data_IF_727751304539
#
_entry.id   IF_727751304539
#
_cell.length_a   1.000
_cell.length_b   1.000
_cell.length_c   1.000
_cell.angle_alpha   90.00
_cell.angle_beta   90.00
_cell.angle_gamma   90.00
#
_symmetry.space_group_name_H-M   'P 1'
#
loop_
_entity.id
_entity.type
_entity.pdbx_description
1 polymer ?
#
# COMPACT_ATOMS: atom_id res chain seq x y z
N UNK A 1 -27.40 -14.83 -2.47
CA UNK A 1 -28.46 -13.58 -1.91
C UNK A 1 -27.05 -13.98 -0.25
N UNK A 2 -25.86 -12.88 -0.56
CA UNK A 2 -25.02 -12.69 0.73
C UNK A 2 -25.64 -12.44 2.28
N UNK A 3 -26.84 -12.81 2.12
CA UNK A 3 -27.22 -12.77 3.92
C UNK A 3 -26.37 -13.44 4.91
N UNK A 4 -26.11 -12.96 5.73
CA UNK A 4 -25.29 -13.28 6.65
C UNK A 4 -23.96 -14.07 7.11
N UNK A 5 -22.87 -13.39 6.42
CA UNK A 5 -21.87 -14.24 6.60
C UNK A 5 -21.09 -13.51 7.40
N UNK A 6 -20.99 -14.15 8.84
CA UNK A 6 -20.30 -13.00 9.71
C UNK A 6 -18.40 -13.27 9.52
N UNK A 7 -17.46 -12.20 10.29
CA UNK A 7 -16.25 -12.18 10.01
C UNK A 7 -15.60 -13.64 10.17
N UNK A 8 -16.02 -14.34 11.00
CA UNK A 8 -15.44 -15.80 11.54
C UNK A 8 -16.02 -16.85 10.45
N UNK A 9 -17.32 -16.95 9.28
CA UNK A 9 -17.37 -17.51 8.39
C UNK A 9 -16.51 -17.26 7.72
N UNK A 10 -16.54 -16.02 7.05
CA UNK A 10 -15.27 -15.46 5.80
C UNK A 10 -13.75 -15.83 6.31
N UNK A 11 -13.07 -15.33 7.41
CA UNK A 11 -12.00 -15.78 7.90
C UNK A 11 -11.98 -17.33 8.00
N UNK A 12 -12.69 -18.25 8.28
CA UNK A 12 -12.06 -19.46 8.08
C UNK A 12 -12.35 -20.09 6.88
N UNK A 13 -12.86 -19.72 6.02
CA UNK A 13 -13.38 -19.54 4.63
C UNK A 13 -12.44 -19.20 3.59
N UNK A 14 -11.65 -18.09 3.58
CA UNK A 14 -10.49 -17.34 3.02
C UNK A 14 -9.13 -17.41 3.43
N UNK A 15 -9.16 -17.15 4.29
CA UNK A 15 -8.36 -16.76 5.16
C UNK A 15 -7.61 -18.39 5.83
N UNK A 16 -8.58 -19.06 6.27
CA UNK A 16 -7.91 -20.17 6.60
C UNK A 16 -7.13 -20.24 7.68
N UNK A 17 -7.87 -19.27 8.28
CA UNK A 17 -7.41 -18.73 9.59
C UNK A 17 -8.66 -18.87 10.90
N UNK A 18 -8.59 -19.23 12.58
CA UNK A 18 -9.64 -18.84 13.31
C UNK A 18 -9.68 -17.59 14.05
N UNK A 19 -10.87 -17.21 14.03
CA UNK A 19 -11.33 -15.54 14.02
C UNK A 19 -10.08 -15.28 15.46
N UNK A 20 -10.16 -16.03 16.20
CA UNK A 20 -9.06 -15.36 17.57
C UNK A 20 -7.20 -15.14 16.76
N UNK A 21 -7.12 -15.60 15.59
CA UNK A 21 -5.78 -15.19 15.62
C UNK A 21 -5.66 -14.42 14.28
N UNK A 22 -6.65 -13.46 14.44
CA UNK A 22 -6.84 -12.45 12.92
C UNK A 22 -5.99 -11.27 13.71
N UNK A 23 -5.26 -10.45 13.34
CA UNK A 23 -4.84 -9.12 13.19
C UNK A 23 -6.18 -8.25 13.26
N UNK A 24 -6.24 -6.94 14.05
CA UNK A 24 -7.24 -6.23 14.29
C UNK A 24 -7.12 -5.33 12.93
N UNK A 25 -6.46 -5.18 12.07
CA UNK A 25 -6.23 -4.83 10.14
C UNK A 25 -7.05 -5.60 9.78
N UNK A 26 -6.84 -7.13 9.36
CA UNK A 26 -7.71 -8.60 9.10
C UNK A 26 -8.89 -8.28 9.38
N UNK A 27 -9.23 -7.97 10.42
CA UNK A 27 -10.81 -7.97 11.25
C UNK A 27 -11.15 -6.77 10.65
N UNK A 28 -10.77 -5.61 10.13
CA UNK A 28 -11.37 -4.20 10.03
C UNK A 28 -11.70 -4.87 8.59
N UNK A 29 -10.48 -5.23 7.82
CA UNK A 29 -10.67 -5.70 6.13
C UNK A 29 -12.08 -6.25 5.90
N UNK A 30 -12.14 -7.47 6.82
CA UNK A 30 -13.45 -8.65 6.34
C UNK A 30 -14.50 -7.96 6.75
N UNK A 31 -14.49 -6.87 7.71
CA UNK A 31 -15.85 -6.24 8.25
C UNK A 31 -16.11 -5.31 6.92
N UNK A 32 -15.06 -4.86 6.10
CA UNK A 32 -15.33 -3.61 5.22
C UNK A 32 -15.58 -4.34 4.03
N UNK A 33 -15.58 -5.70 4.11
CA UNK A 33 -14.98 -6.58 2.93
C UNK A 33 -17.17 -6.85 2.69
N UNK A 34 -17.81 -7.18 3.79
CA UNK A 34 -18.85 -7.37 4.52
C UNK A 34 -19.80 -5.92 3.71
N UNK A 35 -19.59 -4.93 4.40
CA UNK A 35 -20.32 -3.60 4.85
C UNK A 35 -20.03 -2.91 3.17
N UNK A 36 -19.14 -3.37 2.24
CA UNK A 36 -19.00 -2.71 1.42
C UNK A 36 -18.26 -1.44 0.85
N UNK A 37 -17.64 -1.31 2.38
CA UNK A 37 -17.26 0.24 2.50
C UNK A 37 -15.80 0.33 1.99
N UNK A 38 -15.03 1.01 1.70
CA UNK A 38 -13.82 1.80 0.83
C UNK A 38 -12.62 1.78 2.28
N UNK A 39 -12.00 0.80 2.12
CA UNK A 39 -10.51 0.68 3.34
C UNK A 39 -10.14 2.03 3.35
N UNK A 40 -10.10 2.47 2.00
CA UNK A 40 -9.02 3.96 2.19
C UNK A 40 -9.35 5.14 2.63
N UNK A 41 -10.35 5.46 3.31
CA UNK A 41 -11.41 6.27 3.68
C UNK A 41 -10.41 6.08 5.29
N UNK A 42 -10.66 5.08 5.87
CA UNK A 42 -10.22 5.59 7.54
C UNK A 42 -8.66 5.50 7.67
N UNK A 43 -7.77 5.32 6.90
CA UNK A 43 -6.20 5.84 6.98
C UNK A 43 -6.31 7.08 6.92
N UNK A 44 -6.66 7.85 6.04
CA UNK A 44 -6.29 9.13 5.39
C UNK A 44 -7.04 9.82 6.88
N UNK A 45 -8.09 9.79 7.51
CA UNK A 45 -8.47 10.34 8.68
C UNK A 45 -7.63 10.08 9.88
N UNK A 46 -7.02 9.17 9.96
CA UNK A 46 -5.91 9.29 11.12
C UNK A 46 -4.49 9.76 11.02
N UNK A 47 -3.94 9.82 9.79
CA UNK A 47 -2.41 10.64 9.85
C UNK A 47 -2.78 12.24 9.59
N UNK A 48 -4.16 12.62 9.61
CA UNK A 48 -4.30 14.39 9.55
C UNK A 48 -4.27 15.41 10.50
N UNK A 49 -4.53 14.52 11.76
CA UNK A 49 -4.86 14.99 12.82
C UNK A 49 -3.32 15.14 13.97
N UNK A 50 -1.84 15.08 13.68
CA UNK A 50 -1.14 15.33 14.72
C UNK A 50 0.49 15.65 13.88
N UNK A 51 0.31 16.78 13.17
CA UNK A 51 1.41 17.76 12.66
C UNK A 51 1.32 18.76 13.63
N UNK A 52 2.25 19.14 14.66
CA UNK A 52 2.61 20.12 15.67
C UNK A 52 3.31 21.25 14.59
N UNK A 53 3.50 22.02 15.02
CA UNK A 53 4.09 23.62 14.94
C UNK A 53 5.86 23.24 14.52
N UNK A 54 6.59 22.04 15.49
CA UNK A 54 7.90 22.07 15.30
C UNK A 54 8.03 20.78 14.26
N UNK A 55 7.00 20.00 13.71
CA UNK A 55 7.45 19.29 12.55
C UNK A 55 7.42 19.59 11.06
N UNK A 56 6.35 20.69 11.07
CA UNK A 56 6.34 21.15 10.39
C UNK A 56 7.81 22.14 9.83
N UNK A 57 8.19 22.84 10.89
CA UNK A 57 9.78 23.41 10.79
C UNK A 57 10.59 22.99 10.48
N UNK A 58 11.10 21.80 10.90
CA UNK A 58 11.72 20.58 11.18
C UNK A 58 11.86 19.74 9.25
N UNK A 59 10.55 19.70 9.10
CA UNK A 59 9.88 19.12 7.54
C UNK A 59 10.38 19.96 6.30
N UNK A 60 10.12 21.91 6.90
CA UNK A 60 11.18 22.81 5.73
C UNK A 60 12.47 22.74 5.68
N UNK A 61 13.05 22.57 6.52
CA UNK A 61 14.42 22.76 7.12
C UNK A 61 15.23 21.42 6.18
N UNK A 62 14.27 20.10 6.36
CA UNK A 62 15.39 19.02 5.84
C UNK A 62 14.97 19.07 4.20
N UNK A 63 13.97 19.25 4.02
CA UNK A 63 13.73 19.84 2.55
C UNK A 63 14.68 20.81 2.20
N UNK A 64 14.93 21.76 2.63
CA UNK A 64 15.52 23.04 2.20
C UNK A 64 17.27 22.76 2.03
N UNK A 65 17.50 21.82 3.19
CA UNK A 65 19.30 21.49 3.55
C UNK A 65 19.37 19.93 2.60
N UNK A 66 18.69 19.14 1.90
CA UNK A 66 18.50 18.37 1.21
C UNK A 66 18.83 18.94 -0.09
N UNK A 67 18.67 19.76 -1.09
CA UNK A 67 18.74 20.24 -1.96
C UNK A 67 20.74 20.39 -2.66
N UNK A 68 20.26 20.00 -3.96
CA UNK A 68 21.96 20.04 -4.40
C UNK A 68 21.82 21.76 -5.05
N UNK A 69 20.86 22.75 -4.97
CA UNK A 69 21.43 23.83 -5.07
C UNK A 69 21.51 24.58 -3.66
N UNK A 70 21.45 24.02 -2.44
CA UNK A 70 21.91 24.55 -1.37
C UNK A 70 23.12 23.86 -0.69
N UNK A 71 23.28 22.89 -0.96
CA UNK A 71 24.81 22.24 -1.45
C UNK A 71 26.02 23.01 -1.98
N UNK A 72 25.48 23.22 -3.19
CA UNK A 72 26.71 23.99 -3.89
C UNK A 72 26.73 25.43 -3.76
N UNK A 73 25.60 26.90 -3.24
CA UNK A 73 25.71 27.27 -2.39
C UNK A 73 27.08 27.15 -1.07
N UNK A 74 26.46 26.49 -0.62
CA UNK A 74 27.04 26.24 0.89
C UNK A 74 28.77 26.23 0.00
N UNK A 75 29.05 24.98 -0.21
CA UNK A 75 30.32 24.95 -0.84
C UNK A 75 31.13 26.18 -1.78
N UNK A 76 30.09 27.42 -2.33
CA UNK A 76 30.74 28.72 -2.55
C UNK A 76 31.21 29.40 -1.48
N UNK A 77 30.20 29.60 -0.70
CA UNK A 77 30.06 29.95 0.86
C UNK A 77 31.70 30.16 1.62
N UNK A 78 31.87 28.97 1.84
CA UNK A 78 33.10 28.27 2.41
C UNK A 78 34.54 28.61 1.48
N UNK A 79 34.54 28.78 0.09
CA UNK A 79 35.23 28.61 -0.77
C UNK A 79 35.63 30.54 -0.24
N UNK A 80 34.50 31.35 -0.98
CA UNK A 80 34.34 32.79 -0.86
C UNK A 80 35.29 33.07 0.69
N UNK A 81 34.39 32.86 2.34
CA UNK A 81 35.22 33.09 2.75
C UNK A 81 36.75 32.52 3.43
N UNK A 82 36.98 31.44 2.93
CA UNK A 82 38.48 31.40 2.69
C UNK A 82 39.27 32.09 1.76
N UNK A 83 38.72 32.50 0.31
CA UNK A 83 38.90 33.48 -0.09
C UNK A 83 39.18 34.74 0.63
N UNK A 84 38.67 35.27 2.04
CA UNK A 84 38.56 36.46 2.27
C UNK A 84 39.59 36.54 3.03
N UNK A 85 39.53 35.47 4.00
CA UNK A 85 40.47 35.41 5.06
C UNK A 85 42.09 35.18 4.53
N UNK A 86 42.33 34.29 3.21
CA UNK A 86 43.49 34.40 2.55
C UNK A 86 44.46 35.30 2.06
N UNK A 87 43.45 36.73 1.33
CA UNK A 87 43.68 37.61 1.57
C UNK A 87 43.76 39.07 2.73
N UNK A 88 43.07 38.68 3.44
CA UNK A 88 43.27 39.47 4.55
C UNK A 88 44.29 39.26 5.17
N UNK A 89 45.02 38.03 5.56
CA UNK A 89 46.88 37.99 6.14
C UNK A 89 46.99 38.49 6.06
N UNK A 90 47.41 39.93 4.97
CA UNK A 90 47.92 40.53 4.68
C UNK A 90 48.27 42.28 5.52
N UNK A 91 46.57 42.25 6.41
CA UNK A 91 46.69 43.42 7.02
C UNK A 91 45.48 42.93 8.93
N UNK A 92 45.49 42.14 9.10
CA UNK A 92 44.98 41.30 9.72
C UNK A 92 43.69 40.62 9.72
N UNK A 93 44.05 38.86 9.73
CA UNK A 93 42.91 37.85 9.68
C UNK A 93 41.78 37.98 10.86
N UNK A 94 40.65 37.91 10.32
CA UNK A 94 39.81 37.47 11.15
C UNK A 94 40.26 35.90 11.46
N UNK A 95 39.96 34.81 10.78
CA UNK A 95 40.51 33.63 10.95
C UNK A 95 41.54 33.40 9.57
N UNK A 96 42.67 33.42 10.96
CA UNK A 96 44.07 32.32 10.33
C UNK A 96 43.96 31.00 10.10
N UNK A 97 44.69 30.65 9.01
CA UNK A 97 45.03 28.98 8.94
C UNK A 97 45.30 29.17 10.43
N UNK A 98 44.61 27.75 10.76
CA UNK A 98 44.08 26.80 10.27
C UNK A 98 42.33 26.91 10.42
N UNK A 99 41.90 28.13 10.05
CA UNK A 99 40.71 28.45 10.13
C UNK A 99 39.70 27.62 11.33
N UNK A 100 39.90 28.29 12.40
CA UNK A 100 39.58 27.47 13.88
C UNK A 100 37.74 27.85 13.92
N UNK A 101 37.58 29.38 13.76
CA UNK A 101 36.16 29.67 13.99
C UNK A 101 35.61 28.95 12.77
N UNK A 102 35.44 29.28 11.79
CA UNK A 102 35.29 28.39 10.69
C UNK A 102 34.79 26.67 10.89
N UNK A 103 35.68 26.28 11.43
CA UNK A 103 35.59 24.63 12.05
C UNK A 103 35.11 24.79 13.13
N UNK A 104 34.91 25.36 13.95
CA UNK A 104 33.91 25.42 15.31
C UNK A 104 32.60 25.83 14.84
N UNK A 105 32.11 26.59 13.77
CA UNK A 105 30.46 26.88 13.04
C UNK A 105 30.20 25.57 12.36
N UNK A 106 30.95 24.71 11.32
CA UNK A 106 30.84 23.31 10.69
C UNK A 106 30.36 22.48 11.50
N UNK A 107 31.31 22.23 13.05
CA UNK A 107 31.20 21.45 14.04
C UNK A 107 29.97 21.57 14.54
N UNK A 108 29.31 22.50 15.31
CA UNK A 108 28.58 22.90 15.43
C UNK A 108 26.80 22.53 14.77
N UNK A 109 26.77 23.17 13.65
CA UNK A 109 25.91 22.91 12.32
C UNK A 109 26.07 21.17 12.19
N UNK A 110 27.26 20.32 12.18
CA UNK A 110 26.87 19.38 11.86
C UNK A 110 26.29 18.60 13.33
N UNK A 111 26.41 18.62 14.57
CA UNK A 111 25.85 18.40 15.57
C UNK A 111 24.34 18.86 15.76
N UNK A 112 24.09 19.75 15.73
CA UNK A 112 22.54 20.11 15.17
C UNK A 112 21.93 19.01 13.99
N UNK A 113 22.70 19.09 13.07
CA UNK A 113 22.02 18.13 11.57
C UNK A 113 21.93 16.95 11.90
N UNK A 114 22.49 15.83 12.70
CA UNK A 114 22.54 14.64 12.64
C UNK A 114 20.85 14.51 13.48
N UNK A 115 20.48 14.95 14.66
CA UNK A 115 19.28 14.85 15.47
C UNK A 115 18.41 15.17 14.19
N UNK A 116 18.15 16.24 13.66
CA UNK A 116 17.35 16.48 12.65
C UNK A 116 16.84 15.91 11.50
N UNK A 117 17.97 15.48 10.96
CA UNK A 117 18.08 14.02 9.85
C UNK A 117 17.49 12.83 10.62
N UNK A 118 17.50 12.02 11.61
CA UNK A 118 17.02 11.26 12.42
C UNK A 118 15.42 11.43 12.92
N UNK A 119 15.23 12.63 12.85
CA UNK A 119 13.83 13.03 13.62
C UNK A 119 13.18 12.78 12.14
N UNK A 120 13.28 13.67 11.20
CA UNK A 120 12.86 13.43 9.27
C UNK A 120 13.10 11.90 9.39
N UNK A 121 13.86 11.25 9.37
CA UNK A 121 13.80 9.74 8.86
C UNK A 121 12.74 8.72 10.28
N UNK A 122 12.86 8.94 11.23
CA UNK A 122 11.65 8.31 12.13
C UNK A 122 10.61 8.53 11.28
N UNK A 123 10.09 10.27 10.93
CA UNK A 123 8.73 10.35 10.40
C UNK A 123 8.78 9.92 9.33
N UNK A 124 9.39 9.54 8.29
CA UNK A 124 9.58 9.00 6.96
C UNK A 124 9.22 7.29 7.21
N UNK A 125 9.96 6.84 7.97
CA UNK A 125 9.65 5.69 8.20
C UNK A 125 8.45 5.09 8.69
N UNK A 126 7.96 5.97 9.99
CA UNK A 126 6.36 5.95 9.98
C UNK A 126 5.34 5.98 8.82
N UNK A 127 5.57 7.12 8.19
CA UNK A 127 4.64 7.18 7.21
C UNK A 127 4.34 5.91 6.24
N UNK A 128 5.72 5.36 5.82
CA UNK A 128 6.15 4.47 5.10
C UNK A 128 5.49 3.24 5.30
N UNK A 129 5.89 3.25 6.99
CA UNK A 129 4.89 1.98 7.81
C UNK A 129 3.00 1.99 7.68
N UNK A 130 2.99 3.07 7.59
CA UNK A 130 1.26 3.02 7.59
C UNK A 130 0.85 3.04 6.12
N UNK A 131 1.51 3.33 5.58
CA UNK A 131 1.50 3.11 3.66
C UNK A 131 1.63 1.75 3.27
N UNK A 132 2.91 0.72 3.91
CA UNK A 132 2.69 -0.46 3.84
C UNK A 132 1.60 -1.50 4.29
N UNK A 133 0.84 -0.69 5.75
CA UNK A 133 0.09 -1.23 5.89
C UNK A 133 -1.32 -1.35 5.77
N UNK A 134 -1.74 -0.11 5.17
CA UNK A 134 -2.73 0.18 3.80
C UNK A 134 -2.68 -0.52 2.81
N UNK A 135 -1.40 -0.55 2.08
CA UNK A 135 -1.33 -1.52 0.77
C UNK A 135 -1.50 -3.06 1.14
N UNK A 136 -1.37 -3.34 2.09
CA UNK A 136 -1.87 -4.89 2.67
C UNK A 136 -3.43 -5.11 2.75
N UNK A 137 -3.58 -3.83 3.57
CA UNK A 137 -5.02 -3.90 3.79
C UNK A 137 -5.56 -3.77 2.26
N UNK A 138 -5.86 -2.81 1.13
CA UNK A 138 -6.23 -3.05 0.28
C UNK A 138 -6.12 -3.86 -0.74
N UNK A 139 -4.82 -5.06 -0.65
CA UNK A 139 -4.66 -5.90 -1.17
C UNK A 139 -5.33 -7.63 -0.86
N UNK A 140 -5.16 -7.34 0.49
CA UNK A 140 -6.62 -8.13 1.58
C UNK A 140 -7.73 -8.25 1.10
N UNK A 141 -8.57 -7.07 0.67
CA UNK A 141 -9.63 -7.04 0.34
C UNK A 141 -10.00 -7.43 -1.47
N UNK A 142 -9.13 -7.20 -1.88
CA UNK A 142 -9.09 -7.48 -3.50
C UNK A 142 -8.85 -8.99 -3.56
N UNK A 143 -8.03 -9.31 -2.77
CA UNK A 143 -8.00 -10.96 -2.90
C UNK A 143 -9.70 -12.20 -2.23
N UNK A 144 -9.72 -11.21 -1.40
CA UNK A 144 -11.25 -11.82 -0.98
C UNK A 144 -12.24 -11.45 -1.73
N UNK A 145 -12.26 -10.37 -2.40
CA UNK A 145 -13.32 -9.98 -3.40
C UNK A 145 -13.12 -10.70 -4.45
N UNK A 146 -11.88 -11.10 -4.63
CA UNK A 146 -11.43 -11.85 -5.96
C UNK A 146 -12.39 -13.55 -5.64
N UNK A 147 -11.91 -14.18 -4.31
CA UNK A 147 -11.60 -15.21 -4.08
C UNK A 147 -13.67 -15.10 -4.33
N UNK A 148 -14.48 -14.55 -3.49
CA UNK A 148 -15.71 -14.46 -3.87
C UNK A 148 -16.51 -14.40 -4.99
N UNK A 149 -15.78 -13.56 -5.90
CA UNK A 149 -16.14 -13.69 -7.76
C UNK A 149 -15.73 -14.88 -8.21
N UNK A 150 -14.82 -15.58 -7.56
CA UNK A 150 -14.51 -17.07 -8.16
C UNK A 150 -15.31 -17.84 -7.56
N UNK A 151 -15.83 -18.26 -6.56
CA UNK A 151 -17.19 -19.15 -5.68
C UNK A 151 -18.50 -18.31 -6.50
N UNK A 152 -18.89 -17.40 -6.68
CA UNK A 152 -20.05 -17.32 -7.45
C UNK A 152 -20.02 -17.56 -9.05
N UNK A 153 -18.42 -17.53 -9.60
CA UNK A 153 -18.58 -18.10 -10.83
C UNK A 153 -18.55 -19.76 -10.95
N UNK A 154 -18.51 -20.14 -9.69
CA UNK A 154 -18.18 -21.96 -9.84
C UNK A 154 -19.57 -22.16 -9.84
N UNK A 155 -20.27 -21.40 -8.56
CA UNK A 155 -21.72 -21.92 -9.05
C UNK A 155 -22.89 -21.46 -9.76
N UNK A 156 -22.19 -20.09 -10.55
CA UNK A 156 -22.95 -20.71 -11.74
C UNK A 156 -22.69 -21.52 -13.06
N UNK A 157 -20.97 -21.51 -13.36
CA UNK A 157 -20.97 -22.97 -13.99
C UNK A 157 -21.58 -23.89 -13.81
N UNK A 158 -21.91 -24.76 -12.77
CA UNK A 158 -22.00 -25.82 -11.69
C UNK A 158 -23.45 -25.90 -12.40
N UNK A 159 -24.61 -24.58 -12.50
CA UNK A 159 -25.52 -24.75 -12.75
C UNK A 159 -26.08 -24.70 -14.11
N UNK A 160 -24.56 -24.14 -14.75
CA UNK A 160 -25.01 -24.45 -16.43
C UNK A 160 -24.81 -25.54 -17.27
N UNK A 161 -23.96 -26.38 -16.19
CA UNK A 161 -23.33 -27.63 -16.78
C UNK A 161 -24.67 -29.00 -16.48
N UNK A 162 -25.37 -28.47 -15.06
CA UNK A 162 -26.40 -29.44 -14.98
C UNK A 162 -27.40 -29.06 -15.83
N UNK A 163 -27.75 -27.66 -16.22
CA UNK A 163 -28.65 -27.77 -17.17
C UNK A 163 -27.88 -28.05 -18.73
N UNK A 164 -27.15 -27.71 -19.33
CA UNK A 164 -26.69 -28.67 -20.28
C UNK A 164 -26.75 -29.88 -20.55
N UNK A 165 -26.65 -30.50 -18.83
CA UNK A 165 -26.78 -31.89 -19.13
C UNK A 165 -28.09 -32.74 -19.08
N UNK A 166 -29.39 -31.90 -18.80
CA UNK A 166 -30.75 -31.99 -18.59
C UNK A 166 -31.07 -31.77 -20.03
N UNK A 167 -30.55 -30.80 -20.64
CA UNK A 167 -30.93 -30.66 -22.23
C UNK A 167 -30.23 -31.73 -22.73
N UNK A 168 -29.24 -32.08 -22.59
CA UNK A 168 -28.65 -33.84 -23.57
C UNK A 168 -29.48 -34.59 -23.50
N UNK A 169 -29.68 -35.19 -21.97
CA UNK A 169 -30.82 -36.45 -22.12
C UNK A 169 -32.21 -36.17 -22.55
N UNK A 170 -32.48 -34.88 -22.31
CA UNK A 170 -33.44 -34.78 -23.21
C UNK A 170 -33.55 -34.82 -25.15
N UNK A 171 -32.68 -34.81 -25.37
CA UNK A 171 -32.36 -34.50 -27.30
C UNK A 171 -31.82 -35.86 -27.28
N UNK A 172 -31.35 -36.79 -26.38
CA UNK A 172 -31.16 -37.68 -26.67
C UNK A 172 -31.98 -39.00 -26.75
N UNK A 173 -33.14 -38.64 -25.44
CA UNK A 173 -34.19 -39.65 -25.93
C UNK A 173 -35.13 -39.21 -26.47
N UNK A 174 -35.32 -38.03 -26.93
CA UNK A 174 -35.77 -37.47 -28.37
C UNK A 174 -35.39 -38.06 -29.54
N UNK A 175 -34.30 -38.09 -29.89
CA UNK A 175 -34.03 -38.97 -30.83
C UNK A 175 -33.93 -40.28 -31.01
N UNK A 176 -33.55 -41.13 -29.29
CA UNK A 176 -34.58 -42.79 -29.50
C UNK A 176 -35.80 -42.90 -29.89
N UNK A 177 -36.35 -42.08 -29.15
CA UNK A 177 -38.15 -41.98 -29.95
C UNK A 177 -38.31 -42.06 -31.33
N UNK A 178 -37.87 -41.17 -31.92
CA UNK A 178 -37.86 -41.00 -33.36
C UNK A 178 -36.95 -41.96 -34.12
N UNK A 179 -35.85 -42.43 -33.61
CA UNK A 179 -35.69 -43.93 -34.03
C UNK A 179 -36.09 -45.35 -34.14
N UNK A 180 -36.68 -45.40 -32.65
CA UNK A 180 -38.01 -46.63 -32.47
C UNK A 180 -39.12 -46.33 -33.26
N UNK A 181 -39.98 -45.01 -33.42
CA UNK A 181 -40.78 -44.96 -34.51
C UNK A 181 -40.51 -45.15 -36.19
N UNK A 182 -39.59 -44.72 -36.20
CA UNK A 182 -38.97 -45.03 -37.82
C UNK A 182 -38.43 -46.44 -37.94
N UNK A 183 -38.17 -47.02 -37.04
CA UNK A 183 -37.72 -49.01 -37.09
C UNK A 183 -39.05 -49.75 -37.36
N UNK A 184 -39.99 -49.18 -36.27
CA UNK A 184 -41.63 -49.67 -36.27
C UNK A 184 -41.94 -49.61 -37.49
N UNK A 185 -41.71 -48.61 -38.37
CA UNK A 185 -43.00 -48.70 -39.83
C UNK A 185 -41.70 -49.33 -40.70
N UNK A 186 -40.77 -49.62 -40.68
CA UNK A 186 -40.43 -51.27 -41.98
C UNK A 186 -41.39 -51.95 -42.29
N UNK A 187 -41.96 -52.03 -43.69
CA UNK A 187 -42.65 -53.05 -43.44
C UNK A 187 -42.28 -54.34 -44.03
N UNK A 188 -42.95 -55.53 -43.90
CA UNK A 188 -42.32 -56.84 -43.32
C UNK A 188 -42.95 -57.14 -45.37
N UNK A 189 -41.65 -57.52 -45.81
CA UNK A 189 -41.80 -57.81 -47.46
C UNK A 189 -41.96 -59.02 -47.43
#
# INVERSE_FOLDING_TARGET
MLMNKTVADLAGRWLKRTPEHLSELEHKVLQSAIDRQPVSRNVNDSVAHHESLGERLADGIARVGGSWSFILCFVGFLVVWTMLNAWLLGMGSFDPYPFIFLNLILSMLAAIQAPIIMMSQNRQAERDRIDASHDYAVNLKAEIEIMALHEKLDEIRFQEIILLREQMQQLTAQVQRIADASAGQSPAR
#
